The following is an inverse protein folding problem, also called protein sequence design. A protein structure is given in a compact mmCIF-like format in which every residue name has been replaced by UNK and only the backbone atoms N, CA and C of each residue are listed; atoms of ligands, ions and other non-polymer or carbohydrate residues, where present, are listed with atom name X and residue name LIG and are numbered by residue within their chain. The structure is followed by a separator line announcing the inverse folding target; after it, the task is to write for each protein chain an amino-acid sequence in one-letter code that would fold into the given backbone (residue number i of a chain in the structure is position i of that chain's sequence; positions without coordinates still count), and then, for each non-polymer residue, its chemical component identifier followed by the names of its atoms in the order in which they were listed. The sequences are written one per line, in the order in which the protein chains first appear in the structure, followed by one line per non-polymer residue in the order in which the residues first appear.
data_IF_900839390596
#
_entry.id   IF_900839390596
#
_cell.length_a   1.000
_cell.length_b   1.000
_cell.length_c   1.000
_cell.angle_alpha   90.00
_cell.angle_beta   90.00
_cell.angle_gamma   90.00
#
_symmetry.space_group_name_H-M   'P 1'
#
loop_
_entity.id
_entity.type
_entity.pdbx_description
1 polymer ?
#
# COMPACT_ATOMS: atom_id res chain seq x y z
N UNK A 1 -9.39 1.83 -16.50
CA UNK A 1 -8.34 2.86 -16.45
C UNK A 1 -7.26 1.62 -16.08
N UNK A 2 -6.27 1.81 -17.13
CA UNK A 2 -4.95 0.63 -16.82
C UNK A 2 -4.56 0.97 -15.35
N UNK A 3 -4.40 -0.50 -14.19
CA UNK A 3 -3.53 -0.42 -13.00
C UNK A 3 -2.56 -0.17 -13.27
N UNK A 4 -2.09 1.19 -13.24
CA UNK A 4 -0.91 1.65 -12.73
C UNK A 4 0.28 1.29 -11.99
N UNK A 5 -0.68 0.71 -10.83
CA UNK A 5 0.33 -0.25 -9.27
C UNK A 5 -0.36 -1.45 -9.36
N UNK A 6 1.16 -1.98 -8.81
CA UNK A 6 0.62 -3.42 -8.32
C UNK A 6 0.25 -3.05 -6.94
N UNK A 7 -1.14 -3.79 -6.90
CA UNK A 7 -1.95 -3.47 -5.65
C UNK A 7 -1.86 -5.13 -4.62
N UNK A 8 -1.14 -6.13 -5.22
CA UNK A 8 -0.89 -7.26 -4.42
C UNK A 8 -2.18 -8.16 -4.36
N UNK A 9 -3.41 -7.91 -4.81
CA UNK A 9 -4.41 -8.29 -4.15
C UNK A 9 -4.48 -9.63 -3.90
N UNK A 10 -3.95 -10.94 -4.39
CA UNK A 10 -4.26 -12.17 -3.95
C UNK A 10 -2.84 -12.53 -2.70
N UNK A 11 -2.29 -11.95 -2.48
CA UNK A 11 -1.43 -11.38 -0.53
C UNK A 11 -2.03 -10.78 -0.27
N UNK A 12 -2.91 -9.97 -0.19
CA UNK A 12 -3.47 -8.82 0.84
C UNK A 12 -5.07 -9.84 0.95
N UNK A 13 -5.63 -10.71 0.00
CA UNK A 13 -6.55 -11.66 0.42
C UNK A 13 -5.96 -12.80 1.09
N UNK A 14 -4.87 -13.68 0.87
CA UNK A 14 -3.87 -14.40 1.93
C UNK A 14 -3.70 -13.80 2.93
N UNK A 15 -3.27 -12.32 2.95
CA UNK A 15 -2.64 -12.51 4.30
C UNK A 15 -4.17 -11.67 5.64
N UNK A 16 -5.24 -11.81 4.98
CA UNK A 16 -6.48 -10.79 5.78
C UNK A 16 -6.72 -12.88 6.28
N UNK A 17 -7.48 -14.06 5.43
CA UNK A 17 -7.35 -15.48 5.76
C UNK A 17 -6.61 -16.34 6.54
N UNK A 18 -5.20 -16.13 6.22
CA UNK A 18 -4.62 -17.02 7.44
C UNK A 18 -4.31 -15.89 8.60
N UNK A 19 -4.19 -14.79 8.59
CA UNK A 19 -4.83 -13.84 10.08
C UNK A 19 -6.33 -14.15 10.67
N UNK A 20 -6.96 -14.77 9.80
CA UNK A 20 -8.48 -14.69 10.12
C UNK A 20 -8.96 -13.51 10.73
N UNK A 21 -8.68 -12.41 10.20
CA UNK A 21 -9.23 -10.69 10.16
C UNK A 21 -10.51 -11.09 9.69
N UNK A 22 -11.30 -9.99 10.22
CA UNK A 22 -12.67 -10.14 10.66
C UNK A 22 -12.84 -8.83 9.69
N UNK A 23 -12.53 -8.04 10.84
CA UNK A 23 -12.37 -5.98 10.47
C UNK A 23 -10.62 -5.69 10.36
N UNK A 24 -11.32 -5.33 9.21
CA UNK A 24 -9.52 -4.90 7.89
C UNK A 24 -9.75 -3.07 7.79
N UNK A 25 -9.23 -2.27 8.75
CA UNK A 25 -8.84 -1.00 8.11
C UNK A 25 -7.47 -0.49 7.17
N UNK A 26 -7.98 0.16 5.84
CA UNK A 26 -7.61 0.24 4.82
C UNK A 26 -6.87 1.73 4.86
N UNK A 27 -5.43 1.79 4.85
CA UNK A 27 -4.72 3.11 4.95
C UNK A 27 -4.10 3.60 3.68
N UNK A 28 -3.99 4.41 2.60
CA UNK A 28 -3.78 4.63 1.79
C UNK A 28 -3.32 6.13 1.03
N UNK A 29 -2.49 6.72 0.80
CA UNK A 29 -2.26 8.29 0.27
C UNK A 29 -2.98 8.44 -0.68
N UNK A 30 -3.37 9.96 -0.96
CA UNK A 30 -4.10 10.78 -1.53
C UNK A 30 -3.79 9.85 -3.50
N UNK A 31 -2.58 10.01 -3.67
CA UNK A 31 -2.32 9.35 -5.10
C UNK A 31 -2.95 7.82 -5.35
N UNK A 32 -3.17 6.86 -4.40
CA UNK A 32 -3.93 5.74 -4.72
C UNK A 32 -5.68 5.95 -4.39
N UNK A 33 -6.02 7.06 -4.48
CA UNK A 33 -7.71 7.09 -4.22
C UNK A 33 -8.40 6.73 -5.04
N UNK A 34 -7.82 6.63 -6.35
CA UNK A 34 -8.58 6.17 -7.64
C UNK A 34 -8.56 4.46 -7.39
N UNK A 35 -7.85 4.14 -6.96
CA UNK A 35 -8.28 2.54 -6.92
C UNK A 35 -8.48 1.97 -5.68
N UNK A 36 -9.14 2.82 -4.54
CA UNK A 36 -10.29 2.71 -3.43
C UNK A 36 -10.78 1.23 -3.53
N UNK A 37 -12.10 1.82 -4.24
CA UNK A 37 -13.22 0.74 -4.93
C UNK A 37 -12.48 -0.65 -4.86
N UNK A 38 -11.22 -1.06 -5.21
CA UNK A 38 -11.19 -2.21 -6.04
C UNK A 38 -10.41 -2.86 -4.67
N UNK A 39 -9.36 -2.11 -3.83
CA UNK A 39 -9.04 -2.40 -2.85
C UNK A 39 -9.78 -2.45 -1.60
N UNK A 40 -11.16 -2.13 -1.13
CA UNK A 40 -12.03 -2.45 -0.71
C UNK A 40 -12.72 -3.43 -1.24
N UNK A 41 -12.94 -3.72 -2.14
CA UNK A 41 -13.77 -4.99 -2.99
C UNK A 41 -12.52 -6.34 -2.52
N UNK A 42 -10.99 -6.14 -2.93
CA UNK A 42 -10.47 -7.27 -2.47
C UNK A 42 -10.39 -7.65 -1.27
N UNK A 43 -10.71 -6.92 -0.34
CA UNK A 43 -10.52 -7.21 1.53
C UNK A 43 -12.63 -8.00 1.37
N UNK A 44 -12.86 -6.75 1.04
CA UNK A 44 -14.55 -7.69 1.40
C UNK A 44 -14.97 -8.67 0.59
N UNK A 45 -14.67 -9.51 -0.58
CA UNK A 45 -13.83 -10.71 -1.12
C UNK A 45 -13.71 -11.70 -0.44
N UNK A 46 -12.93 -11.00 1.20
CA UNK A 46 -12.24 -12.50 1.84
C UNK A 46 -13.34 -12.85 3.16
N UNK A 47 -14.45 -11.81 2.99
CA UNK A 47 -15.61 -12.15 3.73
C UNK A 47 -15.32 -11.29 5.07
N UNK A 48 -14.12 -10.16 4.83
CA UNK A 48 -13.83 -9.16 6.46
C UNK A 48 -14.34 -7.85 5.25
N UNK A 49 -15.35 -7.24 6.65
CA UNK A 49 -15.65 -6.24 6.52
C UNK A 49 -14.39 -5.05 6.50
N UNK A 50 -14.55 -4.24 5.63
CA UNK A 50 -13.36 -3.10 4.97
C UNK A 50 -14.15 -1.55 5.69
N UNK A 51 -12.91 -0.93 6.76
CA UNK A 51 -12.79 0.07 7.19
C UNK A 51 -12.20 1.05 5.67
N UNK A 52 -12.22 1.93 5.95
CA UNK A 52 -11.18 3.20 4.62
C UNK A 52 -10.75 4.37 5.93
N UNK A 53 -9.73 4.50 6.07
CA UNK A 53 -9.21 5.58 6.89
C UNK A 53 -9.32 6.99 5.92
N UNK A 54 -10.18 7.57 6.69
CA UNK A 54 -10.57 9.11 6.14
C UNK A 54 -9.19 10.22 6.40
N UNK A 55 -8.21 9.89 7.00
CA UNK A 55 -7.16 10.95 7.23
C UNK A 55 -6.43 10.89 6.52
N UNK A 56 -5.94 12.11 5.75
CA UNK A 56 -4.16 11.79 5.13
C UNK A 56 -3.17 11.08 5.59
N UNK A 57 -2.65 10.22 4.87
CA UNK A 57 -1.51 9.63 4.65
C UNK A 57 -0.33 10.44 4.19
N UNK A 58 0.87 9.97 4.80
CA UNK A 58 1.45 11.24 4.22
C UNK A 58 3.01 10.10 3.83
N UNK A 59 3.15 8.66 4.59
CA UNK A 59 4.21 7.67 4.79
C UNK A 59 4.10 6.71 5.68
N UNK A 60 4.85 5.92 6.03
CA UNK A 60 4.90 4.03 6.82
C UNK A 60 4.82 5.07 8.33
N UNK A 61 5.45 6.05 8.20
CA UNK A 61 5.22 6.55 10.37
C UNK A 61 4.07 6.91 10.04
N UNK A 62 2.93 7.00 9.63
CA UNK A 62 1.95 7.78 9.85
C UNK A 62 0.79 6.61 9.57
N UNK A 63 1.04 5.63 10.89
CA UNK A 63 0.00 4.69 10.87
C UNK A 63 -1.49 4.95 11.80
N UNK A 64 -2.71 4.59 11.32
CA UNK A 64 -3.98 4.89 11.88
C UNK A 64 -3.90 3.79 13.20
N UNK A 65 -2.91 3.79 14.23
CA UNK A 65 -2.97 2.90 14.91
C UNK A 65 -4.26 3.37 16.36
N UNK A 66 -4.43 4.65 16.44
CA UNK A 66 -5.37 5.00 17.48
C UNK A 66 -6.59 5.25 16.93
N UNK A 67 -7.17 4.69 15.46
CA UNK A 67 -8.41 4.47 14.59
C UNK A 67 -8.59 3.33 14.72
N UNK A 68 -7.43 2.25 14.61
CA UNK A 68 -7.63 1.03 14.53
C UNK A 68 -7.78 0.67 15.83
N UNK A 69 -7.52 1.26 17.13
CA UNK A 69 -7.87 0.52 18.22
C UNK A 69 -9.46 1.14 18.45
N UNK A 70 -9.80 2.24 18.34
CA UNK A 70 -10.99 3.07 18.50
C UNK A 70 -12.23 1.85 17.42
N UNK A 71 -11.59 1.71 16.17
CA UNK A 71 -12.49 0.32 15.51
C UNK A 71 -12.73 -0.94 15.92
N UNK A 72 -11.69 -0.92 16.71
CA UNK A 72 -11.31 -2.41 17.12
C UNK A 72 -11.40 -3.35 15.92
N UNK A 73 -10.24 -2.84 15.15
CA UNK A 73 -10.03 -3.73 13.76
C UNK A 73 -8.88 -4.84 13.84
N UNK A 74 -8.69 -5.86 13.31
CA UNK A 74 -7.99 -7.08 13.88
C UNK A 74 -6.33 -6.40 12.53
N UNK A 75 -6.94 -5.65 11.71
CA UNK A 75 -5.76 -5.61 10.66
C UNK A 75 -5.41 -4.38 10.21
N UNK A 76 -4.46 -3.56 9.97
CA UNK A 76 -4.58 -2.78 8.67
C UNK A 76 -3.70 -3.09 7.74
N UNK A 77 -3.58 -2.73 6.50
CA UNK A 77 -3.62 -2.76 5.26
C UNK A 77 -2.96 -1.21 4.94
N UNK A 78 -1.40 -1.32 5.23
CA UNK A 78 -1.33 0.19 4.76
C UNK A 78 -0.54 0.10 2.90
N UNK A 79 -0.95 0.72 2.31
CA UNK A 79 -0.56 1.12 0.79
C UNK A 79 0.56 2.20 0.80
N UNK A 80 1.26 1.74 -0.27
CA UNK A 80 2.51 2.79 -1.04
C UNK A 80 3.29 3.24 -0.15
N UNK A 81 3.57 2.40 1.04
CA UNK A 81 4.59 2.86 1.69
C UNK A 81 5.53 1.35 2.57
N UNK A 82 7.00 1.65 2.18
CA UNK A 82 7.36 -0.13 2.97
C UNK A 82 7.60 -0.05 4.05
N UNK A 83 7.39 -0.88 4.82
CA UNK A 83 7.93 -1.15 6.44
C UNK A 83 8.54 -0.05 7.02
N UNK A 84 8.82 0.37 7.92
CA UNK A 84 9.64 1.76 8.64
C UNK A 84 10.44 1.45 9.97
N UNK A 85 9.62 0.43 10.71
CA UNK A 85 9.45 -0.42 11.91
C UNK A 85 8.80 -1.42 12.20
N UNK A 86 9.42 -2.72 12.48
CA UNK A 86 9.16 -4.22 12.51
C UNK A 86 7.97 -3.95 13.91
N UNK A 87 8.31 -3.22 15.15
CA UNK A 87 7.45 -3.75 16.15
C UNK A 87 6.48 -2.01 16.50
N UNK A 88 5.34 -2.21 15.82
CA UNK A 88 4.40 -1.08 16.13
C UNK A 88 3.13 -1.58 17.13
N UNK A 89 3.49 -2.88 17.35
CA UNK A 89 1.99 -3.21 18.85
C UNK A 89 0.56 -3.49 17.94
N UNK A 90 0.79 -3.71 16.18
CA UNK A 90 -0.32 -3.98 15.88
C UNK A 90 -0.10 -4.77 14.97
N UNK A 91 -1.17 -5.60 13.82
CA UNK A 91 -0.62 -6.44 12.81
C UNK A 91 -1.08 -5.11 11.57
N UNK A 92 0.25 -5.11 10.74
CA UNK A 92 0.02 -4.17 10.04
C UNK A 92 0.78 -5.30 8.57
N UNK A 93 0.12 -4.88 7.32
CA UNK A 93 0.10 -5.56 6.29
C UNK A 93 0.95 -4.32 5.05
N UNK A 94 1.88 -4.39 5.20
CA UNK A 94 2.74 -3.47 3.85
C UNK A 94 2.05 -3.79 2.55
N UNK A 95 1.64 -2.99 1.81
CA UNK A 95 1.90 -3.23 0.42
C UNK A 95 2.30 -2.12 -0.89
N UNK A 96 3.02 -2.26 -0.83
CA UNK A 96 4.32 -1.04 -1.75
C UNK A 96 3.78 -0.50 -3.14
N UNK A 97 2.68 -0.67 -4.04
CA UNK A 97 2.25 -0.68 -4.81
C UNK A 97 2.97 -0.09 -6.18
N UNK A 98 3.66 -0.96 -6.58
CA UNK A 98 4.45 -0.87 -7.75
C UNK A 98 3.85 -0.24 -8.77
N UNK A 99 5.05 0.57 -9.66
CA UNK A 99 4.34 1.28 -10.71
C UNK A 99 4.80 -0.06 -11.70
N UNK A 100 3.79 -0.28 -12.25
CA UNK A 100 4.33 -0.81 -13.55
C UNK A 100 4.25 -0.49 -15.28
N UNK A 101 4.89 0.89 -14.90
CA UNK A 101 5.20 1.77 -15.60
C UNK A 101 7.06 1.14 -16.65
N UNK A 102 7.12 1.17 -17.24
CA UNK A 102 8.39 0.58 -17.74
C UNK A 102 9.69 1.83 -18.11
N UNK A 103 10.28 2.13 -17.61
CA UNK A 103 11.43 3.00 -17.00
C UNK A 103 12.62 2.78 -18.49
N UNK A 104 12.75 1.73 -18.77
CA UNK A 104 13.79 1.10 -19.99
C UNK A 104 14.18 2.11 -20.83
N UNK A 105 13.29 2.70 -21.36
CA UNK A 105 12.86 4.17 -22.80
C UNK A 105 13.59 5.47 -22.23
N UNK A 106 12.86 5.81 -20.66
CA UNK A 106 13.36 6.94 -19.87
C UNK A 106 15.12 6.93 -19.68
N UNK A 107 15.38 5.82 -19.26
CA UNK A 107 16.63 5.78 -19.27
C UNK A 107 17.82 5.60 -19.97
N UNK A 108 17.08 5.20 -21.20
CA UNK A 108 18.17 5.57 -22.01
C UNK A 108 18.36 6.74 -22.66
N UNK A 109 17.41 7.57 -22.74
CA UNK A 109 17.16 8.59 -22.68
C UNK A 109 17.90 9.77 -22.32
N UNK A 110 17.95 9.58 -20.15
CA UNK A 110 19.07 10.29 -20.14
C UNK A 110 20.23 9.83 -19.89
N UNK A 111 21.27 9.10 -20.51
CA UNK A 111 22.25 8.71 -21.03
C UNK A 111 23.17 9.49 -20.63
N UNK A 112 22.37 10.75 -21.96
CA UNK A 112 23.03 11.89 -22.93
C UNK A 112 23.46 12.57 -21.86
N UNK A 113 22.53 13.33 -20.66
CA UNK A 113 22.54 14.13 -19.65
C UNK A 113 23.69 13.57 -18.68
N UNK A 114 24.37 12.45 -18.25
CA UNK A 114 24.92 12.02 -17.80
C UNK A 114 26.63 11.83 -17.74
N UNK A 115 26.68 12.12 -19.40
CA UNK A 115 27.73 11.49 -19.78
C UNK A 115 28.75 12.23 -18.92
N UNK A 116 29.28 13.58 -18.77
CA UNK A 116 29.80 14.21 -17.56
C UNK A 116 30.24 13.97 -16.52
N UNK A 117 29.83 12.54 -15.93
CA UNK A 117 30.19 11.98 -14.31
C UNK A 117 30.37 10.79 -14.61
N UNK A 118 31.77 10.60 -14.27
CA UNK A 118 32.30 9.07 -13.71
C UNK A 118 31.34 7.85 -12.70
N UNK A 119 30.76 8.71 -11.76
CA UNK A 119 30.01 7.99 -10.92
C UNK A 119 28.66 8.75 -10.35
N UNK A 120 27.76 7.87 -9.76
CA UNK A 120 26.14 8.29 -10.42
C UNK A 120 25.65 7.58 -9.33
N UNK A 121 25.20 7.97 -8.00
CA UNK A 121 24.65 7.46 -6.60
C UNK A 121 23.37 8.20 -6.05
#
# INVERSE_FOLDING_TARGET
MDDVFDLEEDRVKREIVQRKARRVLIQLPEGLRGQLFKIVETVESTGAEAFVSGDPCYGACDLPLEEAEKLNVDLIIHYGHTELLSEVGFPVVYVKAKARTPVSGVVKKSLSLLKKYDVIG
#
